data_IF_886102979982
#
_entry.id   IF_886102979982
#
_cell.length_a   1.000
_cell.length_b   1.000
_cell.length_c   1.000
_cell.angle_alpha   90.00
_cell.angle_beta   90.00
_cell.angle_gamma   90.00
#
_symmetry.space_group_name_H-M   'P 1'
#
loop_
_entity.id
_entity.type
_entity.pdbx_description
1 polymer ?
#
# COMPACT_ATOMS: atom_id res chain seq x y z
N UNK A 1 -10.09 -7.02 0.43
CA UNK A 1 -8.32 -7.49 -0.27
C UNK A 1 -7.01 -8.18 0.55
N UNK A 2 -7.53 -7.97 1.93
CA UNK A 2 -6.85 -8.60 2.46
C UNK A 2 -7.20 -9.80 4.01
N UNK A 3 -6.45 -10.31 4.16
CA UNK A 3 -7.41 -11.69 4.64
C UNK A 3 -7.54 -11.40 5.91
N UNK A 4 -6.21 -10.71 6.94
CA UNK A 4 -6.24 -10.48 8.28
C UNK A 4 -6.53 -8.75 8.00
N UNK A 5 -8.24 -8.39 8.96
CA UNK A 5 -8.22 -7.28 8.96
C UNK A 5 -8.35 -6.41 10.27
N UNK A 6 -7.82 -6.90 11.23
CA UNK A 6 -7.30 -6.21 12.42
C UNK A 6 -5.79 -6.13 12.64
N UNK A 7 -5.23 -5.18 12.27
CA UNK A 7 -3.76 -4.68 12.00
C UNK A 7 -3.06 -4.27 13.45
N UNK A 8 -4.06 -3.74 14.12
CA UNK A 8 -3.35 -3.33 15.76
C UNK A 8 -4.51 -2.65 16.52
N UNK A 9 -4.02 -1.40 17.43
CA UNK A 9 -4.71 -0.85 18.33
C UNK A 9 -3.61 0.23 18.07
N UNK A 10 -4.79 1.43 17.40
CA UNK A 10 -3.63 3.11 18.31
C UNK A 10 -4.13 3.86 19.57
N UNK A 11 -3.64 4.20 19.66
CA UNK A 11 -3.93 5.34 21.19
C UNK A 11 -4.05 6.73 20.51
N UNK A 12 -5.07 7.03 21.26
CA UNK A 12 -5.85 9.06 20.93
C UNK A 12 -5.97 9.05 22.20
N UNK A 13 -5.46 10.75 22.34
CA UNK A 13 -6.17 11.68 23.75
C UNK A 13 -7.89 11.68 23.64
N UNK A 14 -8.48 11.18 24.17
CA UNK A 14 -9.79 11.59 25.04
C UNK A 14 -9.85 12.66 24.45
N UNK A 15 -11.60 12.85 23.90
CA UNK A 15 -11.74 14.56 23.52
C UNK A 15 -12.12 15.75 24.69
N UNK A 16 -11.19 16.77 24.21
CA UNK A 16 -11.64 17.38 25.58
C UNK A 16 -11.83 19.13 24.73
N UNK A 17 -12.86 19.63 24.96
CA UNK A 17 -12.82 20.70 24.43
C UNK A 17 -13.23 20.83 22.95
N UNK A 18 -13.17 21.49 22.08
CA UNK A 18 -12.88 21.44 20.64
C UNK A 18 -12.04 20.88 20.03
N UNK A 19 -11.30 19.91 20.48
CA UNK A 19 -10.20 18.52 20.34
C UNK A 19 -10.83 17.65 19.93
N UNK A 20 -11.73 17.28 19.02
CA UNK A 20 -12.09 15.58 19.03
C UNK A 20 -11.06 14.80 18.64
N UNK A 21 -11.40 13.54 19.04
CA UNK A 21 -10.29 12.45 19.32
C UNK A 21 -10.47 11.86 17.77
N UNK A 22 -11.44 12.06 17.05
CA UNK A 22 -12.06 11.33 15.73
C UNK A 22 -11.50 11.45 14.58
N UNK A 23 -10.42 13.33 15.17
CA UNK A 23 -9.86 14.11 14.29
C UNK A 23 -8.40 13.55 14.33
N UNK A 24 -7.80 13.45 15.31
CA UNK A 24 -6.69 13.08 15.86
C UNK A 24 -6.27 11.39 15.14
N UNK A 25 -7.02 10.80 14.80
CA UNK A 25 -7.20 9.66 14.72
C UNK A 25 -7.24 9.63 13.01
N UNK A 26 -8.09 10.11 12.04
CA UNK A 26 -8.08 10.67 11.00
C UNK A 26 -6.94 11.02 10.28
N UNK A 27 -7.01 10.84 8.80
CA UNK A 27 -5.67 11.15 8.74
C UNK A 27 -3.75 10.83 9.09
N UNK A 28 -4.42 9.34 10.05
CA UNK A 28 -2.66 8.66 10.47
C UNK A 28 -2.61 7.85 9.18
N UNK A 29 -1.21 7.59 9.24
CA UNK A 29 -0.87 6.03 8.02
C UNK A 29 -0.17 5.53 8.62
N UNK A 30 -0.47 4.29 8.66
CA UNK A 30 0.28 3.40 9.35
C UNK A 30 0.94 2.25 8.34
N UNK A 31 2.30 1.74 8.42
CA UNK A 31 3.00 0.92 7.60
C UNK A 31 3.10 -0.57 8.28
N UNK A 32 2.68 -1.60 7.58
CA UNK A 32 2.53 -2.85 7.79
C UNK A 32 3.37 -3.97 6.64
N UNK A 33 3.81 -4.61 7.41
CA UNK A 33 4.34 -5.69 6.20
C UNK A 33 2.86 -6.88 5.79
N UNK A 34 3.31 -6.93 4.14
CA UNK A 34 2.61 -7.79 3.55
C UNK A 34 1.96 -8.80 4.01
N UNK A 35 3.02 -9.49 5.03
CA UNK A 35 2.66 -10.95 5.37
C UNK A 35 1.81 -10.83 6.32
N UNK A 36 2.05 -9.90 7.34
CA UNK A 36 0.86 -9.64 8.55
C UNK A 36 -0.56 -9.30 7.80
N UNK A 37 -0.58 -9.18 6.93
CA UNK A 37 -1.90 -8.58 6.36
C UNK A 37 -2.52 -10.14 5.36
N UNK A 38 -1.90 -10.71 4.89
CA UNK A 38 -2.28 -12.16 4.41
C UNK A 38 -1.75 -13.65 4.75
N UNK A 39 -1.21 -13.33 6.23
CA UNK A 39 -0.66 -14.85 6.91
C UNK A 39 0.46 -15.34 5.61
N UNK A 40 1.05 -14.44 4.84
CA UNK A 40 2.02 -15.00 3.80
C UNK A 40 3.25 -14.88 4.14
N UNK A 41 4.28 -15.38 3.28
CA UNK A 41 6.00 -15.06 3.22
C UNK A 41 6.30 -14.54 3.04
N UNK A 42 5.48 -13.31 2.05
CA UNK A 42 5.89 -12.32 1.41
C UNK A 42 6.28 -11.23 2.53
N UNK A 43 7.35 -11.02 3.41
CA UNK A 43 7.25 -9.86 4.41
C UNK A 43 8.46 -9.05 3.55
N UNK A 44 8.74 -8.53 2.28
CA UNK A 44 9.45 -7.49 1.56
C UNK A 44 8.40 -6.59 1.19
N UNK A 45 7.19 -6.73 1.20
CA UNK A 45 6.47 -5.58 0.05
C UNK A 45 5.48 -4.88 1.89
N UNK A 46 5.73 -3.63 2.27
CA UNK A 46 5.38 -3.21 3.10
C UNK A 46 4.02 -2.08 2.33
N UNK A 47 2.89 -2.08 2.95
CA UNK A 47 1.84 -1.46 2.52
C UNK A 47 1.76 -0.21 3.29
N UNK A 48 0.87 0.90 2.66
CA UNK A 48 0.87 2.12 3.78
C UNK A 48 -0.28 2.19 4.14
N UNK A 49 -1.36 2.53 4.67
CA UNK A 49 -3.16 2.23 5.12
C UNK A 49 -2.78 3.85 5.93
N UNK A 50 -4.24 4.23 5.09
CA UNK A 50 -4.42 5.66 5.90
C UNK A 50 -5.94 5.19 6.64
N UNK A 51 -6.11 6.07 8.32
CA UNK A 51 -7.23 6.13 8.61
C UNK A 51 -8.15 7.16 7.86
N UNK A 52 -8.90 6.66 7.46
CA UNK A 52 -10.03 7.53 6.55
C UNK A 52 -11.62 7.71 7.97
N UNK A 53 -12.09 6.82 8.36
CA UNK A 53 -13.35 7.25 9.31
C UNK A 53 -13.13 6.10 10.79
N UNK A 54 -13.83 6.77 11.29
CA UNK A 54 -13.58 6.00 13.10
C UNK A 54 -14.91 5.71 12.96
N UNK A 55 -15.54 4.61 13.33
CA UNK A 55 -16.84 3.77 13.85
C UNK A 55 -16.79 3.62 15.00
N UNK A 56 -16.81 4.06 16.47
CA UNK A 56 -17.02 3.91 17.41
C UNK A 56 -15.48 3.81 18.04
N UNK A 57 -14.79 2.58 17.91
CA UNK A 57 -14.10 1.63 17.91
C UNK A 57 -12.85 1.51 17.37
N UNK A 58 -13.54 1.04 16.15
CA UNK A 58 -12.74 0.60 14.97
C UNK A 58 -12.20 1.94 13.97
N UNK A 59 -11.31 1.81 13.32
CA UNK A 59 -10.67 2.51 12.77
C UNK A 59 -10.10 2.23 11.35
N UNK A 60 -11.28 2.38 10.79
CA UNK A 60 -11.30 2.39 8.80
C UNK A 60 -10.19 2.48 8.12
N UNK A 61 -9.45 2.00 7.59
CA UNK A 61 -8.11 2.04 6.92
C UNK A 61 -8.65 1.90 5.50
N UNK A 62 -7.99 2.71 4.51
CA UNK A 62 -7.68 2.54 2.94
C UNK A 62 -6.50 2.86 2.78
N UNK A 63 -5.99 1.82 1.53
CA UNK A 63 -4.68 2.26 0.70
C UNK A 63 -4.70 2.93 0.51
N UNK A 64 -3.23 3.66 0.78
CA UNK A 64 -2.17 5.02 0.39
C UNK A 64 -0.78 5.00 -0.07
N UNK A 65 -0.20 3.82 -0.38
CA UNK A 65 0.58 3.13 -0.97
C UNK A 65 1.10 2.01 -0.76
N UNK A 66 2.75 1.78 -1.77
CA UNK A 66 3.04 0.26 -1.32
C UNK A 66 4.61 0.80 -1.44
N UNK A 67 5.80 0.31 -0.51
CA UNK A 67 7.19 0.40 -0.99
C UNK A 67 7.63 -0.99 -0.34
N UNK A 68 8.67 -0.93 -1.03
CA UNK A 68 9.98 -3.01 -0.43
C UNK A 68 10.40 -2.31 0.55
N UNK A 69 10.80 -3.21 1.39
CA UNK A 69 11.78 -3.24 1.99
C UNK A 69 13.53 -2.88 1.54
N UNK A 70 14.24 -1.94 2.51
CA UNK A 70 15.19 -1.32 2.01
C UNK A 70 16.56 -2.85 1.99
N UNK A 71 16.44 -3.72 2.22
CA UNK A 71 17.08 -4.77 2.39
C UNK A 71 16.29 -5.29 1.27
N UNK A 72 15.82 -6.00 0.55
CA UNK A 72 15.05 -6.73 -0.77
C UNK A 72 15.74 -5.91 -1.73
N UNK A 73 15.42 -4.34 -1.58
CA UNK A 73 15.98 -3.07 -2.46
C UNK A 73 17.06 -3.87 -2.82
N UNK A 74 18.38 -3.94 -1.80
CA UNK A 74 19.68 -3.43 -1.82
C UNK A 74 19.92 -4.79 -2.23
N UNK A 75 19.42 -6.14 -1.66
CA UNK A 75 19.63 -7.16 -2.43
C UNK A 75 19.75 -7.89 -3.98
N UNK A 76 18.96 -7.14 -4.23
CA UNK A 76 19.03 -7.13 -5.84
C UNK A 76 19.38 -6.28 -6.68
N UNK A 77 20.24 -5.27 -6.26
CA UNK A 77 21.41 -4.62 -6.78
C UNK A 77 22.66 -5.35 -7.06
N UNK A 78 23.52 -5.92 -7.84
CA UNK A 78 24.13 -6.43 -8.17
C UNK A 78 24.91 -6.20 -9.37
N UNK A 79 26.41 -6.50 -9.32
CA UNK A 79 27.61 -6.19 -10.41
C UNK A 79 27.50 -6.68 -12.06
N UNK A 80 27.31 -6.42 -12.69
CA UNK A 80 27.80 -7.44 -13.52
C UNK A 80 26.12 -7.52 -14.38
N UNK A 81 25.00 -6.41 -14.32
CA UNK A 81 24.23 -6.66 -15.05
C UNK A 81 23.51 -5.43 -14.50
N UNK A 82 22.76 -4.91 -15.57
CA UNK A 82 21.72 -3.61 -15.83
C UNK A 82 20.71 -3.99 -15.13
N UNK A 83 20.75 -2.20 -14.61
CA UNK A 83 19.31 -2.08 -13.80
C UNK A 83 18.78 -1.11 -14.85
N UNK A 84 17.33 -1.39 -14.65
CA UNK A 84 16.05 -0.95 -15.78
C UNK A 84 14.86 -0.24 -15.14
N UNK A 85 14.78 0.67 -14.47
CA UNK A 85 13.87 1.49 -13.51
C UNK A 85 13.01 1.89 -14.46
N UNK A 86 11.96 2.35 -14.71
CA UNK A 86 10.47 2.98 -15.31
C UNK A 86 9.56 3.46 -13.82
N UNK A 87 8.62 4.49 -14.54
CA UNK A 87 7.86 5.64 -13.77
C UNK A 87 7.00 5.99 -14.34
N UNK A 88 5.61 5.39 -14.00
CA UNK A 88 4.46 6.08 -14.82
C UNK A 88 3.43 6.78 -13.53
N UNK A 89 2.88 7.55 -14.50
CA UNK A 89 0.98 8.00 -13.34
C UNK A 89 0.03 7.58 -14.02
N UNK A 90 -0.87 7.06 -13.43
CA UNK A 90 -2.10 6.03 -13.98
C UNK A 90 -2.91 6.27 -13.42
N UNK A 91 -4.31 6.67 -14.06
CA UNK A 91 -5.20 7.31 -13.03
C UNK A 91 -6.44 5.87 -13.26
N UNK A 92 -6.88 5.48 -12.12
CA UNK A 92 -8.20 4.27 -11.81
C UNK A 92 -9.13 4.51 -12.29
N UNK A 93 -9.99 4.04 -12.26
CA UNK A 93 -11.38 4.53 -12.86
C UNK A 93 -11.80 4.83 -11.67
N UNK A 94 -11.71 4.44 -10.32
CA UNK A 94 -12.31 5.48 -9.10
C UNK A 94 -11.84 6.64 -8.95
N UNK A 95 -10.92 7.18 -9.89
CA UNK A 95 -10.47 8.71 -9.41
C UNK A 95 -9.09 8.41 -9.01
N UNK A 96 -8.30 7.57 -8.18
CA UNK A 96 -7.06 7.69 -8.15
C UNK A 96 -6.30 7.78 -9.05
N UNK A 97 -5.09 8.90 -8.41
CA UNK A 97 -3.89 9.08 -9.41
C UNK A 97 -2.88 8.54 -8.55
N UNK A 98 -2.53 7.33 -9.44
CA UNK A 98 -1.23 6.40 -8.73
C UNK A 98 0.43 6.91 -9.59
N UNK A 99 0.85 6.97 -8.57
CA UNK A 99 2.42 7.03 -9.07
C UNK A 99 3.00 5.68 -9.02
N UNK A 100 3.28 4.80 -10.19
CA UNK A 100 4.02 3.78 -9.83
C UNK A 100 5.30 3.59 -10.55
N UNK A 101 6.58 3.08 -9.40
CA UNK A 101 7.57 2.59 -10.06
C UNK A 101 8.46 1.02 -10.03
N UNK A 102 8.66 0.88 -11.32
CA UNK A 102 9.07 -0.51 -11.46
C UNK A 102 10.52 -0.53 -11.43
N UNK A 103 10.99 -1.65 -10.70
CA UNK A 103 12.57 -1.99 -11.13
C UNK A 103 12.57 -3.23 -11.88
N UNK A 104 13.73 -3.67 -12.88
CA UNK A 104 13.76 -4.90 -13.46
C UNK A 104 15.54 -5.20 -13.47
N UNK A 105 16.40 -6.28 -13.41
CA UNK A 105 17.17 -6.58 -13.96
C UNK A 105 17.71 -7.82 -14.82
N UNK A 106 18.79 -7.31 -15.45
CA UNK A 106 18.86 -8.41 -16.56
C UNK A 106 19.56 -9.85 -15.99
N UNK A 107 18.67 -10.89 -16.70
CA UNK A 107 18.92 -12.21 -16.27
C UNK A 107 20.49 -12.52 -17.38
N UNK A 108 21.36 -13.42 -16.53
CA UNK A 108 22.23 -14.53 -17.37
C UNK A 108 21.58 -15.34 -17.28
N UNK A 109 22.03 -15.54 -18.53
CA UNK A 109 21.36 -17.10 -19.37
C UNK A 109 22.31 -18.33 -18.59
N UNK A 110 22.08 -19.14 -18.38
CA UNK A 110 22.74 -20.58 -18.04
C UNK A 110 23.85 -20.57 -18.74
N UNK A 111 23.91 -20.79 -20.22
CA UNK A 111 25.24 -21.10 -20.51
C UNK A 111 25.77 -19.90 -21.13
N UNK A 112 25.97 -18.76 -20.62
CA UNK A 112 26.50 -17.78 -20.87
C UNK A 112 27.82 -17.57 -20.40
N UNK A 113 28.79 -17.74 -21.10
CA UNK A 113 30.39 -17.62 -20.65
C UNK A 113 30.67 -16.37 -20.15
N UNK A 114 30.39 -15.24 -20.38
CA UNK A 114 30.28 -14.09 -20.64
C UNK A 114 30.09 -13.52 -19.48
N UNK A 115 30.70 -13.00 -17.86
CA UNK A 115 30.19 -12.84 -16.47
C UNK A 115 29.31 -11.63 -16.74
N UNK A 116 29.16 -10.94 -17.80
CA UNK A 116 28.30 -9.73 -17.84
C UNK A 116 27.24 -9.95 -18.71
N UNK A 117 26.15 -8.97 -18.49
CA UNK A 117 24.85 -9.24 -18.69
C UNK A 117 24.07 -8.11 -19.02
N UNK A 118 24.77 -6.88 -19.69
CA UNK A 118 24.77 -5.61 -20.17
C UNK A 118 24.00 -5.62 -21.32
N UNK A 119 22.35 -5.13 -20.77
CA UNK A 119 21.57 -4.72 -22.24
C UNK A 119 22.00 -3.48 -23.15
N UNK A 120 22.22 -3.33 -24.36
CA UNK A 120 22.26 -2.16 -24.94
C UNK A 120 21.52 -0.87 -24.83
N UNK A 121 21.63 0.17 -24.71
CA UNK A 121 20.67 1.60 -24.60
C UNK A 121 19.80 1.58 -25.75
N UNK A 122 19.92 1.06 -26.59
CA UNK A 122 18.29 0.77 -27.50
C UNK A 122 17.11 0.01 -26.87
N UNK A 123 17.82 -1.35 -25.98
CA UNK A 123 17.10 -2.40 -25.54
C UNK A 123 16.79 -2.26 -24.48
N UNK A 124 17.44 -1.25 -23.48
CA UNK A 124 16.75 -0.40 -22.27
C UNK A 124 15.54 0.34 -22.52
N UNK A 125 15.94 1.61 -23.69
CA UNK A 125 14.56 2.18 -23.87
C UNK A 125 13.47 1.16 -24.67
N UNK A 126 13.29 0.61 -25.58
CA UNK A 126 12.45 -0.72 -25.42
C UNK A 126 11.52 -1.59 -24.40
N UNK A 127 12.39 -1.68 -23.27
CA UNK A 127 11.65 -2.41 -21.84
C UNK A 127 11.25 -0.92 -21.27
N UNK A 128 11.66 -0.24 -21.09
CA UNK A 128 10.92 0.83 -20.18
C UNK A 128 9.98 1.30 -21.03
N UNK A 129 9.83 1.27 -22.32
CA UNK A 129 8.27 1.86 -23.37
C UNK A 129 7.58 0.53 -22.38
N UNK A 130 7.86 -0.79 -22.60
CA UNK A 130 6.85 -2.30 -22.38
C UNK A 130 6.52 -1.81 -20.82
N UNK A 131 7.30 -1.66 -19.81
CA UNK A 131 7.21 -1.59 -18.65
C UNK A 131 6.51 -0.69 -18.83
N UNK A 132 6.40 0.67 -19.11
CA UNK A 132 4.95 1.91 -19.28
C UNK A 132 4.13 1.19 -19.79
N UNK A 133 3.88 0.55 -20.92
CA UNK A 133 2.71 0.34 -21.54
C UNK A 133 1.93 -0.90 -20.75
N UNK A 134 2.72 -1.57 -20.37
CA UNK A 134 1.75 -2.86 -19.46
C UNK A 134 1.53 -2.12 -18.14
N UNK A 135 2.14 -1.28 -17.34
CA UNK A 135 1.37 -0.82 -16.22
C UNK A 135 0.22 0.22 -16.62
N UNK A 136 0.33 0.71 -17.66
CA UNK A 136 -0.59 1.59 -18.11
C UNK A 136 -2.18 1.02 -18.30
N UNK A 137 -1.35 -0.23 -18.55
CA UNK A 137 -2.67 -0.98 -19.22
C UNK A 137 -3.44 -2.08 -18.47
N UNK A 138 -2.64 -2.77 -17.05
CA UNK A 138 -3.43 -2.99 -15.81
C UNK A 138 -4.13 -2.45 -14.74
N UNK A 139 -3.75 -0.82 -15.12
CA UNK A 139 -3.84 -0.08 -13.66
C UNK A 139 -5.05 1.06 -14.27
N UNK A 140 -5.27 1.19 -15.60
CA UNK A 140 -5.97 2.23 -16.07
C UNK A 140 -7.71 1.79 -16.84
N UNK A 141 -7.36 0.22 -16.37
CA UNK A 141 -8.68 -0.04 -16.19
C UNK A 141 -9.15 -0.86 -15.42
N UNK A 142 -8.84 -0.53 -14.20
CA UNK A 142 -9.66 -1.84 -12.94
C UNK A 142 -9.42 -0.49 -11.94
N UNK A 143 -10.23 -0.67 -10.99
CA UNK A 143 -10.10 -0.03 -9.53
C UNK A 143 -9.55 -0.36 -8.62
N UNK A 144 -9.16 0.75 -7.72
CA UNK A 144 -8.00 0.68 -6.78
C UNK A 144 -8.08 -0.61 -5.66
N UNK A 145 -9.36 -1.18 -5.72
CA UNK A 145 -9.47 -2.87 -4.88
C UNK A 145 -8.74 -3.83 -5.85
N UNK A 146 -9.12 -3.80 -7.23
CA UNK A 146 -8.51 -4.79 -8.00
C UNK A 146 -6.85 -4.33 -8.31
N UNK A 147 -6.52 -3.12 -8.09
CA UNK A 147 -4.79 -2.71 -8.61
C UNK A 147 -4.41 -3.25 -7.00
N UNK A 148 -5.04 -3.63 -6.19
CA UNK A 148 -4.30 -3.67 -4.96
C UNK A 148 -4.19 -5.32 -4.86
N UNK A 149 -5.26 -5.84 -5.17
CA UNK A 149 -5.29 -7.20 -5.43
C UNK A 149 -4.25 -8.03 -6.45
N UNK A 150 -3.87 -7.01 -7.57
CA UNK A 150 -2.79 -7.65 -8.50
C UNK A 150 -1.46 -7.24 -8.01
N UNK A 151 -1.14 -6.53 -6.63
CA UNK A 151 -0.31 -6.21 -5.96
C UNK A 151 0.29 -7.14 -5.09
N UNK A 152 -0.87 -7.55 -4.42
CA UNK A 152 -0.49 -8.34 -3.59
C UNK A 152 0.61 -9.97 -3.64
N UNK A 153 -0.09 -10.25 -4.97
CA UNK A 153 0.84 -11.71 -5.61
C UNK A 153 2.21 -10.54 -6.92
N UNK A 154 1.95 -9.66 -6.88
CA UNK A 154 2.74 -9.10 -7.62
C UNK A 154 2.78 -9.55 -9.39
N UNK A 155 1.22 -9.61 -9.62
CA UNK A 155 1.55 -10.10 -10.96
C UNK A 155 1.78 -9.20 -12.12
N UNK A 156 1.45 -8.15 -11.95
CA UNK A 156 1.97 -6.81 -12.82
C UNK A 156 3.77 -7.19 -12.91
N UNK A 157 4.52 -7.40 -12.51
CA UNK A 157 6.24 -7.46 -12.21
C UNK A 157 6.05 -8.55 -13.11
N UNK A 158 5.36 -10.16 -12.79
CA UNK A 158 5.63 -11.06 -13.81
C UNK A 158 5.08 -10.97 -15.32
N UNK A 159 4.10 -10.04 -15.46
CA UNK A 159 3.19 -9.85 -17.25
C UNK A 159 4.64 -8.80 -17.86
N UNK A 160 5.15 -8.14 -16.98
CA UNK A 160 6.05 -6.98 -17.85
C UNK A 160 7.32 -8.00 -17.41
N UNK A 161 8.02 -9.44 -16.86
CA UNK A 161 8.97 -10.26 -17.10
C UNK A 161 8.90 -10.93 -18.34
N UNK A 162 7.32 -11.39 -18.88
CA UNK A 162 7.11 -12.44 -19.51
C UNK A 162 6.94 -11.31 -21.33
N UNK A 163 6.21 -10.41 -20.67
CA UNK A 163 6.43 -9.30 -22.03
C UNK A 163 7.67 -8.69 -22.24
N UNK A 164 8.76 -9.09 -21.67
CA UNK A 164 9.83 -7.94 -22.42
C UNK A 164 11.07 -9.23 -22.28
N UNK A 165 10.43 -10.74 -22.44
CA UNK A 165 11.39 -11.71 -22.90
C UNK A 165 12.19 -11.75 -23.38
N UNK A 166 11.31 -11.29 -24.83
CA UNK A 166 11.56 -11.25 -26.72
C UNK A 166 12.94 -10.26 -26.56
N UNK A 167 12.91 -9.08 -25.88
CA UNK A 167 13.64 -7.77 -26.00
C UNK A 167 14.90 -8.86 -25.67
N UNK A 168 15.53 -8.46 -24.12
CA UNK A 168 15.77 -9.09 -23.26
C UNK A 168 15.41 -9.79 -21.92
N UNK A 169 16.29 -11.23 -21.50
CA UNK A 169 15.55 -11.83 -20.33
C UNK A 169 15.81 -10.86 -19.32
N UNK A 170 14.49 -10.71 -18.58
CA UNK A 170 15.07 -10.11 -17.16
C UNK A 170 15.18 -10.92 -15.96
N UNK A 171 15.44 -10.54 -15.00
CA UNK A 171 14.65 -11.09 -14.06
C UNK A 171 14.29 -10.00 -12.85
N UNK A 172 14.02 -10.62 -11.48
CA UNK A 172 13.45 -10.03 -10.20
C UNK A 172 12.85 -8.22 -10.47
N UNK A 173 11.54 -8.46 -11.63
CA UNK A 173 10.69 -7.45 -11.94
C UNK A 173 9.50 -7.14 -10.91
N UNK A 174 9.63 -6.52 -10.50
CA UNK A 174 8.98 -5.92 -9.33
C UNK A 174 8.50 -4.39 -9.06
N UNK A 175 7.18 -3.97 -8.52
CA UNK A 175 6.73 -2.70 -8.60
C UNK A 175 7.62 -2.40 -6.96
N UNK A 176 8.23 -1.81 -7.48
CA UNK A 176 9.40 -1.17 -6.27
C UNK A 176 8.52 0.03 -5.15
N UNK A 177 7.45 0.81 -5.62
CA UNK A 177 6.97 2.29 -4.88
C UNK A 177 5.61 2.10 -6.23
N UNK A 178 4.62 2.53 -4.94
CA UNK A 178 3.02 2.66 -5.39
C UNK A 178 3.10 4.31 -4.56
N UNK A 179 2.97 5.43 -4.92
CA UNK A 179 2.23 6.77 -4.29
C UNK A 179 1.02 6.99 -4.97
N UNK A 180 -0.14 7.16 -4.21
CA UNK A 180 -1.42 7.82 -4.28
C UNK A 180 -0.93 9.40 -4.58
N UNK A 181 -0.96 9.96 -5.64
CA UNK A 181 -0.38 11.41 -5.91
C UNK A 181 -2.14 12.29 -5.53
N UNK A 182 -2.99 11.59 -6.20
CA UNK A 182 -4.30 12.61 -5.78
C UNK A 182 -5.72 11.31 -5.57
N UNK A 183 -6.24 11.77 -4.48
CA UNK A 183 -7.77 10.88 -4.18
C UNK A 183 -8.94 11.55 -4.68
N UNK A 184 -10.05 11.04 -4.92
CA UNK A 184 -11.16 11.15 -5.23
C UNK A 184 -11.75 11.88 -3.53
N UNK A 185 -13.13 12.28 -4.13
CA UNK A 185 -13.63 13.03 -2.93
C UNK A 185 -13.96 12.31 -1.96
N UNK A 186 -13.72 11.67 -0.96
CA UNK A 186 -14.19 11.29 0.27
C UNK A 186 -15.73 10.70 0.16
N UNK A 187 -16.14 9.88 -0.15
CA UNK A 187 -17.46 9.29 0.18
C UNK A 187 -17.26 8.03 0.95
N UNK A 188 -18.20 8.16 1.83
CA UNK A 188 -18.11 6.88 2.75
C UNK A 188 -18.67 5.59 2.67
N UNK A 189 -20.02 5.70 1.46
CA UNK A 189 -20.14 4.58 0.78
C UNK A 189 -19.19 3.48 0.22
N UNK A 190 -18.59 4.13 -0.46
CA UNK A 190 -17.26 3.59 -1.23
C UNK A 190 -16.68 3.37 -0.09
N UNK A 191 -16.22 3.80 1.25
CA UNK A 191 -15.14 2.93 2.33
C UNK A 191 -15.71 1.89 2.68
N UNK A 192 -17.42 2.04 3.18
CA UNK A 192 -17.98 0.81 3.57
C UNK A 192 -18.00 -0.23 2.84
N UNK A 193 -18.01 0.03 1.26
CA UNK A 193 -18.05 -1.41 0.92
C UNK A 193 -16.74 -2.07 0.69
N UNK A 194 -15.71 -1.38 0.36
CA UNK A 194 -14.09 -1.52 0.36
C UNK A 194 -14.11 -2.91 1.87
N UNK A 195 -14.57 -2.51 2.83
CA UNK A 195 -14.70 -3.26 4.19
C UNK A 195 -15.37 -4.03 4.24
N UNK A 196 -16.52 -4.31 3.40
CA UNK A 196 -17.50 -5.40 2.93
C UNK A 196 -19.21 -5.10 3.87
N UNK A 197 -19.18 -3.76 5.16
CA UNK A 197 -20.43 -3.69 5.54
C UNK A 197 -21.65 -3.21 4.32
N UNK A 198 -21.63 -3.49 3.08
CA UNK A 198 -22.60 -3.14 2.11
C UNK A 198 -23.22 -4.20 2.19
N UNK A 199 -23.07 -5.45 2.38
CA UNK A 199 -24.58 -6.78 2.02
C UNK A 199 -24.18 -7.20 3.36
N UNK A 200 -25.64 -7.26 3.80
CA UNK A 200 -26.19 -7.77 5.15
C UNK A 200 -26.25 -9.49 5.29
N UNK A 201 -26.07 -9.56 6.68
CA UNK A 201 -27.07 -10.88 6.73
C UNK A 201 -27.64 -10.21 8.23
N UNK A 202 -29.04 -9.91 8.40
CA UNK A 202 -29.75 -9.18 9.20
C UNK A 202 -29.93 -9.83 10.60
N UNK A 203 -30.13 -8.53 11.40
CA UNK A 203 -30.72 -8.88 12.67
C UNK A 203 -30.44 -7.71 13.51
N UNK A 204 -31.73 -6.57 13.54
CA UNK A 204 -32.59 -5.66 14.52
C UNK A 204 -32.07 -4.88 13.71
N UNK A 205 -32.75 -3.89 13.34
CA UNK A 205 -33.31 -2.33 12.93
C UNK A 205 -33.07 -1.40 14.59
N UNK A 206 -32.12 -0.34 14.27
CA UNK A 206 -32.54 0.49 15.00
C UNK A 206 -32.50 1.84 14.94
N UNK A 207 -33.70 2.21 14.50
CA UNK A 207 -34.12 3.61 13.98
C UNK A 207 -33.44 4.08 15.05
N UNK A 208 -33.26 5.58 14.71
CA UNK A 208 -32.86 6.90 15.20
C UNK A 208 -33.08 7.06 16.95
N UNK A 209 -31.86 6.36 18.00
CA UNK A 209 -32.03 6.74 18.57
C UNK A 209 -30.77 7.38 19.04
N UNK A 210 -30.77 8.91 19.99
CA UNK A 210 -29.26 9.77 20.49
C UNK A 210 -28.38 8.73 20.99
N UNK A 211 -27.17 8.52 20.42
CA UNK A 211 -25.95 7.64 20.92
C UNK A 211 -25.43 8.08 22.31
N UNK A 212 -25.82 7.98 23.46
CA UNK A 212 -25.21 8.94 24.56
C UNK A 212 -23.84 7.91 24.46
N UNK A 213 -22.91 8.59 24.87
CA UNK A 213 -21.67 8.32 24.71
C UNK A 213 -21.12 6.85 25.77
N UNK A 214 -20.69 5.58 24.44
CA UNK A 214 -20.15 4.76 25.16
C UNK A 214 -18.62 4.90 25.36
N UNK A 215 -18.25 4.89 27.10
CA UNK A 215 -16.84 4.95 27.49
C UNK A 215 -15.77 4.17 26.96
N UNK A 216 -14.85 4.34 26.30
CA UNK A 216 -13.98 3.82 26.19
C UNK A 216 -12.87 2.75 27.58
N UNK A 217 -12.61 1.79 27.14
CA UNK A 217 -12.08 1.23 28.04
C UNK A 217 -10.21 2.30 28.89
N UNK A 218 -10.78 2.60 29.98
CA UNK A 218 -9.56 3.44 30.56
C UNK A 218 -9.00 2.52 31.00
N UNK A 219 -7.30 2.92 30.20
CA UNK A 219 -6.14 2.19 31.00
C UNK A 219 -6.07 3.02 32.34
N UNK A 220 -5.95 2.69 33.16
CA UNK A 220 -5.66 3.20 34.38
C UNK A 220 -4.13 3.49 34.76
N UNK A 221 -3.93 5.30 34.85
CA UNK A 221 -2.52 5.65 34.52
C UNK A 221 -2.12 5.27 36.28
N UNK A 222 -0.94 4.64 36.80
CA UNK A 222 -0.73 3.88 38.59
C UNK A 222 -0.78 5.74 38.77
N UNK A 223 -1.16 5.96 40.18
CA UNK A 223 -1.37 7.11 41.04
C UNK A 223 0.09 7.71 40.69
N UNK A 224 0.49 8.80 40.58
CA UNK A 224 1.64 9.31 41.06
C UNK A 224 2.79 9.74 39.78
N UNK A 225 2.42 9.66 38.36
CA UNK A 225 2.94 9.66 37.81
C UNK A 225 3.15 11.56 37.30
N UNK A 226 3.72 12.29 37.89
CA UNK A 226 3.65 13.88 37.64
C UNK A 226 4.79 13.63 36.20
N UNK A 227 4.82 14.37 35.12
CA UNK A 227 5.36 14.23 33.96
C UNK A 227 6.02 15.58 34.47
N UNK A 228 7.82 15.31 33.81
CA UNK A 228 8.80 17.02 34.27
C UNK A 228 8.41 17.83 33.77
N UNK A 229 8.40 18.85 34.21
CA UNK A 229 7.90 20.32 34.00
C UNK A 229 9.15 21.06 32.90
N UNK A 230 9.18 21.05 31.50
CA UNK A 230 10.02 21.59 31.49
C UNK A 230 10.23 23.12 31.45
N UNK A 231 10.96 23.57 32.39
CA UNK A 231 11.49 25.42 32.43
C UNK A 231 11.48 25.67 31.01
N UNK A 232 10.51 26.56 30.70
CA UNK A 232 10.87 27.51 29.50
C UNK A 232 12.46 28.34 29.46
N UNK A 233 13.25 28.21 28.56
CA UNK A 233 13.95 29.19 28.15
C UNK A 233 13.26 30.05 27.60
#
# INVERSE_FOLDING_TARGET
MYTVRNIGKTFVNRTQGTKIASEGLKGRVFEVSQADLTNGEDAFRKFRLIAEEVQGRNVLTNFHGMDLTTDKLRSMVKKWQTLIEATVDVRTTDGYLLRMFCIGFTKKCANQLKKTCYAQHNQVRLIRKKMTEMMILEVSSTSLKEVVNKLIPGSIGKDIEKSCQHIYPLHDVLIRKVKVLKKPKFELGKLLELHGEGTGKGGASTTATAAKGEEGVKVDRPEGYEPPVLETV
#
